data_IF_526587826437
#
_entry.id   IF_526587826437
#
_cell.length_a   1.000
_cell.length_b   1.000
_cell.length_c   1.000
_cell.angle_alpha   90.00
_cell.angle_beta   90.00
_cell.angle_gamma   90.00
#
_symmetry.space_group_name_H-M   'P 1'
#
loop_
_entity.id
_entity.type
_entity.pdbx_description
1 polymer ?
#
# COMPACT_ATOMS: atom_id res chain seq x y z
N UNK A 1 -14.70 -8.92 35.82
CA UNK A 1 -13.63 -9.52 34.58
C UNK A 1 -13.99 -8.60 33.13
N UNK A 2 -14.36 -6.81 33.22
CA UNK A 2 -14.76 -6.21 32.32
C UNK A 2 -14.07 -5.41 31.39
N UNK A 3 -12.80 -4.96 32.86
CA UNK A 3 -12.05 -3.52 32.62
C UNK A 3 -10.68 -4.09 31.48
N UNK A 4 -10.11 -5.22 31.28
CA UNK A 4 -8.92 -5.46 30.35
C UNK A 4 -9.50 -5.62 29.12
N UNK A 5 -10.78 -5.70 28.55
CA UNK A 5 -11.34 -5.20 27.44
C UNK A 5 -11.94 -3.95 26.67
N UNK A 6 -12.09 -3.29 27.77
CA UNK A 6 -12.32 -2.12 27.90
C UNK A 6 -11.22 -1.20 27.70
N UNK A 7 -9.89 -1.25 28.27
CA UNK A 7 -8.77 -0.64 28.09
C UNK A 7 -7.99 -1.21 26.99
N UNK A 8 -7.63 -2.28 26.36
CA UNK A 8 -6.86 -2.57 25.10
C UNK A 8 -8.47 -2.21 23.97
N UNK A 9 -9.95 -1.98 24.40
CA UNK A 9 -10.01 -1.62 22.96
C UNK A 9 -10.04 0.53 23.13
N UNK A 10 -9.93 0.94 24.09
CA UNK A 10 -9.49 2.47 24.05
C UNK A 10 -8.15 2.93 23.37
N UNK A 11 -7.32 2.24 24.40
CA UNK A 11 -5.61 1.89 23.94
C UNK A 11 -5.90 1.94 22.29
N UNK A 12 -6.53 1.24 21.79
CA UNK A 12 -6.31 0.37 20.14
C UNK A 12 -7.09 1.97 19.64
N UNK A 13 -8.75 2.26 19.99
CA UNK A 13 -9.16 3.51 19.48
C UNK A 13 -8.54 4.85 19.57
N UNK A 14 -7.43 5.16 20.38
CA UNK A 14 -6.43 6.22 20.87
C UNK A 14 -5.34 6.40 19.79
N UNK A 15 -4.94 4.92 19.33
CA UNK A 15 -4.04 5.01 18.37
C UNK A 15 -4.14 4.89 16.97
N UNK A 16 -5.22 4.25 16.93
CA UNK A 16 -5.53 4.08 15.22
C UNK A 16 -6.10 5.23 14.40
N UNK A 17 -5.32 5.98 13.92
CA UNK A 17 -5.50 7.15 12.89
C UNK A 17 -6.26 6.61 11.51
N UNK A 18 -7.72 6.80 11.31
CA UNK A 18 -8.64 6.81 10.20
C UNK A 18 -7.96 7.20 9.30
N UNK A 19 -6.94 6.38 8.61
CA UNK A 19 -6.44 7.22 7.06
C UNK A 19 -7.63 7.76 6.28
N UNK A 20 -7.86 8.72 5.97
CA UNK A 20 -8.82 9.18 5.04
C UNK A 20 -8.49 9.11 3.79
N UNK A 21 -8.63 8.15 3.00
CA UNK A 21 -8.66 7.62 1.50
C UNK A 21 -9.94 8.21 0.56
N UNK A 22 -9.23 8.86 -0.54
CA UNK A 22 -10.60 8.89 -1.54
C UNK A 22 -10.79 8.61 -2.73
N UNK A 23 -11.39 8.09 -3.42
CA UNK A 23 -11.97 7.53 -4.77
C UNK A 23 -10.89 8.31 -5.68
N UNK A 24 -10.09 7.15 -6.19
CA UNK A 24 -8.80 7.92 -7.35
C UNK A 24 -7.53 7.62 -6.82
N UNK A 25 -7.21 8.08 -5.43
CA UNK A 25 -6.18 7.95 -4.89
C UNK A 25 -5.13 6.75 -5.44
N UNK A 26 -3.86 7.06 -5.53
CA UNK A 26 -2.94 5.71 -5.41
C UNK A 26 -2.49 5.50 -4.27
N UNK A 27 -2.50 3.85 -3.89
CA UNK A 27 -1.38 3.33 -2.63
C UNK A 27 -1.52 2.39 -2.90
N UNK A 28 -0.58 1.93 -2.19
CA UNK A 28 0.17 0.60 -1.65
C UNK A 28 -0.64 -0.41 -0.84
N UNK A 29 -0.63 -1.73 -1.21
CA UNK A 29 -1.45 -2.83 -0.05
C UNK A 29 -0.48 -3.63 0.25
N UNK A 30 -0.26 -4.05 1.60
CA UNK A 30 0.33 -4.28 2.32
C UNK A 30 0.63 -6.11 2.00
N UNK A 31 1.74 -6.50 1.54
CA UNK A 31 1.89 -7.83 1.27
C UNK A 31 2.21 -9.11 2.35
N UNK A 32 2.41 -8.36 3.70
CA UNK A 32 2.92 -9.14 4.58
C UNK A 32 1.67 -9.93 4.78
N UNK A 33 0.55 -9.89 4.39
CA UNK A 33 -0.54 -11.34 4.64
C UNK A 33 -0.98 -12.40 3.21
N UNK A 34 0.13 -11.87 2.18
CA UNK A 34 -0.05 -12.71 1.42
C UNK A 34 0.62 -13.87 1.16
N UNK A 35 0.04 -15.21 1.66
CA UNK A 35 0.35 -16.45 1.25
C UNK A 35 0.56 -16.84 -0.17
N UNK A 36 0.86 -16.18 -0.97
CA UNK A 36 0.78 -16.68 -2.61
C UNK A 36 1.75 -16.07 -3.49
N UNK A 37 2.82 -15.17 -2.83
CA UNK A 37 3.83 -14.53 -3.02
C UNK A 37 5.18 -15.54 -2.88
N UNK A 38 5.38 -16.25 -3.88
CA UNK A 38 6.56 -17.06 -4.13
C UNK A 38 7.81 -16.45 -4.28
N UNK A 39 8.60 -16.88 -2.80
CA UNK A 39 9.94 -16.34 -2.72
C UNK A 39 10.24 -16.30 -1.24
N UNK A 40 11.87 -15.82 -1.13
CA UNK A 40 12.27 -15.97 0.07
C UNK A 40 11.85 -14.66 0.99
N UNK A 41 10.98 -14.48 1.90
CA UNK A 41 10.51 -13.75 2.74
C UNK A 41 11.57 -12.38 2.87
N UNK A 42 12.37 -12.23 2.93
CA UNK A 42 13.45 -11.12 2.95
C UNK A 42 13.49 -10.01 1.60
N UNK A 43 13.47 -10.69 0.27
CA UNK A 43 13.56 -10.29 -0.51
C UNK A 43 11.66 -9.83 -1.58
N UNK A 44 10.64 -10.48 -0.82
CA UNK A 44 9.43 -10.14 -0.90
C UNK A 44 9.02 -8.66 0.05
N UNK A 45 9.04 -7.68 -1.10
CA UNK A 45 8.74 -6.17 -0.87
C UNK A 45 7.52 -6.26 -0.31
N UNK A 46 7.57 -5.30 1.22
CA UNK A 46 6.35 -5.35 2.29
C UNK A 46 4.64 -4.93 1.37
N UNK A 47 5.49 -4.15 0.43
CA UNK A 47 4.09 -3.24 0.01
C UNK A 47 4.02 -3.54 -1.67
N UNK A 48 2.78 -3.81 -2.12
CA UNK A 48 2.70 -4.19 -3.42
C UNK A 48 1.70 -2.84 -3.84
N UNK A 49 2.05 -2.49 -5.32
CA UNK A 49 1.52 -1.42 -5.83
C UNK A 49 2.40 0.01 -6.35
N UNK A 50 2.10 1.08 -7.57
CA UNK A 50 0.56 1.74 -6.94
C UNK A 50 -0.77 0.84 -7.65
N UNK A 51 -1.79 0.67 -7.02
CA UNK A 51 -2.83 0.43 -6.86
C UNK A 51 -4.02 1.75 -7.43
N UNK A 52 -4.99 1.72 -8.03
CA UNK A 52 -6.04 2.83 -7.82
C UNK A 52 -6.98 2.15 -6.71
N UNK A 53 -7.60 3.70 -6.23
CA UNK A 53 -8.70 3.27 -5.38
C UNK A 53 -10.36 3.06 -6.35
N UNK A 54 -11.17 2.36 -6.50
CA UNK A 54 -12.00 2.33 -6.71
C UNK A 54 -13.49 3.09 -6.31
N UNK A 55 -13.60 2.41 -4.99
CA UNK A 55 -14.71 2.66 -4.36
C UNK A 55 -14.66 2.74 -2.70
N UNK A 56 -15.09 3.47 -1.83
CA UNK A 56 -14.36 3.47 -0.54
C UNK A 56 -15.93 2.63 -0.01
N UNK A 57 -15.87 1.24 0.87
CA UNK A 57 -16.85 1.04 1.52
C UNK A 57 -16.97 0.94 3.08
N UNK A 58 -17.70 2.10 3.28
CA UNK A 58 -17.73 2.92 4.91
C UNK A 58 -16.32 3.44 5.12
N UNK A 59 -16.05 3.28 6.28
CA UNK A 59 -15.09 3.95 6.78
C UNK A 59 -13.45 2.93 7.26
N UNK A 60 -13.52 1.93 6.62
CA UNK A 60 -13.21 0.47 7.21
C UNK A 60 -12.54 -0.19 5.93
N UNK A 61 -13.27 -0.50 4.92
CA UNK A 61 -12.88 -0.52 4.06
C UNK A 61 -12.70 -0.24 2.41
N UNK A 62 -11.96 -0.80 1.67
CA UNK A 62 -11.32 0.13 0.25
C UNK A 62 -11.60 -0.72 -0.26
N UNK A 63 -11.93 -0.62 -1.85
CA UNK A 63 -12.03 -1.64 -3.29
C UNK A 63 -10.85 -0.42 -4.10
N UNK A 64 -10.22 -1.69 -4.33
CA UNK A 64 -9.12 -1.38 -5.16
C UNK A 64 -9.10 -2.13 -6.45
N UNK A 65 -8.30 -1.62 -7.28
CA UNK A 65 -8.33 -2.29 -8.66
C UNK A 65 -6.88 -2.97 -8.75
N UNK A 66 -6.43 -4.19 -8.43
CA UNK A 66 -5.47 -5.13 -8.75
C UNK A 66 -5.34 -5.77 -10.01
N UNK A 67 -3.87 -5.43 -10.11
CA UNK A 67 -2.93 -6.00 -10.76
C UNK A 67 -3.37 -7.76 -11.84
N UNK A 68 -3.30 -7.83 -12.83
CA UNK A 68 -2.91 -9.71 -13.17
C UNK A 68 -2.61 -10.19 -12.00
N UNK A 69 -1.90 -10.16 -11.54
CA UNK A 69 -0.92 -10.85 -10.70
C UNK A 69 -1.81 -11.23 -9.10
N UNK A 70 -2.65 -10.22 -9.12
CA UNK A 70 -3.11 -10.44 -7.61
C UNK A 70 -4.78 -10.63 -7.80
N UNK A 71 -5.14 -10.48 -8.93
CA UNK A 71 -6.78 -10.82 -9.37
C UNK A 71 -7.18 -11.73 -8.66
N UNK A 72 -6.74 -13.47 -8.10
CA UNK A 72 -7.45 -14.24 -7.45
C UNK A 72 -8.02 -13.62 -5.94
N UNK A 73 -7.44 -12.68 -5.72
CA UNK A 73 -7.43 -12.17 -4.26
C UNK A 73 -8.75 -10.89 -4.45
N UNK A 74 -9.54 -10.62 -3.19
CA UNK A 74 -10.94 -10.03 -3.09
C UNK A 74 -10.72 -8.97 -2.93
N UNK A 75 -10.99 -7.81 -4.31
CA UNK A 75 -10.66 -6.28 -4.14
C UNK A 75 -10.66 -5.80 -3.10
N UNK A 76 -11.78 -5.77 -2.32
CA UNK A 76 -12.20 -5.06 -1.06
C UNK A 76 -11.32 -5.26 -0.01
N UNK A 77 -10.44 -4.87 0.35
CA UNK A 77 -9.39 -4.67 1.61
C UNK A 77 -9.75 -3.62 2.62
N UNK A 78 -9.58 -4.09 3.57
CA UNK A 78 -9.50 -2.92 5.19
C UNK A 78 -8.27 -2.29 5.03
N UNK A 79 -8.51 -1.07 5.39
CA UNK A 79 -8.30 0.51 5.01
C UNK A 79 -6.72 0.15 6.27
N UNK A 80 -6.72 -0.59 6.80
CA UNK A 80 -5.67 -0.98 7.54
C UNK A 80 -4.34 -1.69 6.80
N UNK A 81 -4.44 -2.72 6.10
CA UNK A 81 -3.45 -2.89 4.80
C UNK A 81 -3.08 -1.92 3.93
N UNK A 82 -3.54 -1.25 3.85
CA UNK A 82 -3.14 -0.01 2.71
C UNK A 82 -2.45 1.49 3.42
N UNK A 83 -2.09 1.39 2.71
CA UNK A 83 -1.26 3.54 2.59
C UNK A 83 -1.18 4.07 1.56
N UNK A 84 -1.16 5.11 1.45
CA UNK A 84 -1.53 6.38 0.46
C UNK A 84 -0.01 6.07 -0.24
N UNK A 85 0.19 5.89 -1.94
CA UNK A 85 1.52 6.36 -2.38
C UNK A 85 1.56 7.41 -2.83
N UNK A 86 2.55 7.77 -2.02
CA UNK A 86 3.33 8.87 -2.08
C UNK A 86 4.11 9.19 -3.45
N UNK A 87 3.37 9.86 -4.51
CA UNK A 87 4.45 9.95 -6.11
C UNK A 87 5.39 10.84 -5.86
N UNK A 88 6.36 10.73 -6.27
CA UNK A 88 7.51 11.47 -5.95
C UNK A 88 6.88 13.08 -6.81
N UNK A 89 6.40 13.78 -5.68
CA UNK A 89 5.98 15.02 -6.11
C UNK A 89 7.67 15.77 -5.72
N UNK A 90 8.10 16.58 -7.30
CA UNK A 90 9.18 17.31 -7.06
C UNK A 90 9.41 17.90 -6.11
N UNK A 91 8.66 18.94 -5.59
CA UNK A 91 8.43 20.07 -4.30
C UNK A 91 8.66 18.83 -3.43
N UNK A 92 8.38 17.85 -2.61
CA UNK A 92 8.98 17.40 -1.87
C UNK A 92 10.47 16.32 -1.93
N UNK A 93 10.86 16.12 -3.27
CA UNK A 93 12.39 15.61 -3.34
C UNK A 93 12.74 16.26 -4.55
N UNK A 94 12.76 17.34 -4.11
CA UNK A 94 14.00 18.04 -5.26
C UNK A 94 15.02 18.27 -5.54
N UNK A 95 15.75 17.51 -4.49
CA UNK A 95 17.25 16.77 -4.75
C UNK A 95 17.56 15.56 -5.39
N UNK A 96 16.11 14.92 -5.95
CA UNK A 96 16.29 13.50 -6.60
C UNK A 96 15.85 14.41 -8.05
N UNK A 97 17.00 14.97 -8.54
CA UNK A 97 16.77 15.46 -9.90
C UNK A 97 17.25 14.60 -10.59
N UNK A 98 16.47 13.82 -11.58
CA UNK A 98 16.69 12.83 -12.78
C UNK A 98 17.49 13.02 -13.52
N UNK A 99 18.64 11.78 -13.27
CA UNK A 99 20.13 12.20 -14.00
C UNK A 99 19.67 10.71 -14.81
N UNK A 100 19.96 11.29 -16.00
CA UNK A 100 19.41 10.59 -17.26
C UNK A 100 20.05 9.77 -17.28
N UNK A 101 19.42 8.24 -16.84
CA UNK A 101 20.21 7.22 -17.02
C UNK A 101 20.95 7.03 -17.96
N UNK A 102 22.26 7.28 -18.02
CA UNK A 102 23.58 7.28 -18.81
C UNK A 102 23.82 5.57 -19.19
N UNK A 103 22.74 4.91 -20.14
CA UNK A 103 22.64 3.86 -20.62
C UNK A 103 24.16 4.05 -21.39
N UNK A 104 25.15 2.57 -20.70
CA UNK A 104 26.50 2.34 -21.62
C UNK A 104 25.97 2.26 -23.35
N UNK A 105 26.98 2.29 -24.09
CA UNK A 105 26.46 2.13 -25.44
C UNK A 105 26.34 0.60 -25.20
N UNK A 106 25.20 -0.19 -25.62
CA UNK A 106 25.16 -1.28 -26.39
C UNK A 106 26.18 -2.00 -27.56
N UNK A 107 27.15 -2.60 -27.26
CA UNK A 107 28.19 -3.19 -27.81
C UNK A 107 27.76 -3.91 -28.78
N UNK A 108 27.19 -3.77 -29.96
CA UNK A 108 26.67 -4.38 -31.06
C UNK A 108 27.76 -6.02 -31.25
N UNK A 109 27.69 -6.70 -31.22
CA UNK A 109 28.63 -7.86 -30.66
C UNK A 109 27.72 -8.53 -31.80
#
# INVERSE_FOLDING_TARGET
>A
MNHTFEYAKQKWDESHETSEFKVGDLILVSTLNFNNIKGPKKFINSFAGPFIIEAIQGTTAVQVQLSRKLKNKDPTLPASLVKHYASSVKELFYLRNETPLKVPPLDKS
#
